data_IF_468040217179
#
_entry.id   IF_468040217179
#
_cell.length_a   1.000
_cell.length_b   1.000
_cell.length_c   1.000
_cell.angle_alpha   90.00
_cell.angle_beta   90.00
_cell.angle_gamma   90.00
#
_symmetry.space_group_name_H-M   'P 1'
#
loop_
_entity.id
_entity.type
_entity.pdbx_description
1 polymer ?
#
# COMPACT_ATOMS: atom_id res chain seq x y z
N UNK A 1 72.77 8.68 39.46
CA UNK A 1 71.27 9.66 39.35
C UNK A 1 70.96 9.44 38.15
N UNK A 2 71.43 10.05 36.83
CA UNK A 2 71.15 10.56 35.59
C UNK A 2 70.60 9.25 35.11
N UNK A 3 70.89 7.97 35.00
CA UNK A 3 70.22 6.92 34.47
C UNK A 3 68.69 6.56 34.72
N UNK A 4 68.93 6.82 36.38
CA UNK A 4 67.16 6.08 36.70
C UNK A 4 65.94 7.03 36.34
N UNK A 5 66.90 8.46 36.34
CA UNK A 5 65.64 9.46 35.79
C UNK A 5 65.16 8.88 34.36
N UNK A 6 65.85 8.42 33.75
CA UNK A 6 65.63 8.33 32.28
C UNK A 6 64.86 6.62 32.06
N UNK A 7 65.55 6.04 32.90
CA UNK A 7 64.57 4.37 32.73
C UNK A 7 62.75 5.01 33.59
N UNK A 8 62.89 5.61 34.54
CA UNK A 8 61.61 6.57 35.12
C UNK A 8 60.14 6.65 34.00
N UNK A 9 61.64 7.33 33.31
CA UNK A 9 60.45 8.43 32.51
C UNK A 9 60.34 7.59 31.30
N UNK A 10 60.82 6.63 30.39
CA UNK A 10 60.62 5.66 29.83
C UNK A 10 59.31 4.83 30.17
N UNK A 11 59.53 4.43 31.32
CA UNK A 11 58.27 3.48 32.09
C UNK A 11 57.00 4.40 32.07
N UNK A 12 57.10 5.96 32.59
CA UNK A 12 56.20 6.44 33.07
C UNK A 12 55.22 6.39 31.11
N UNK A 13 56.23 6.82 30.57
CA UNK A 13 55.74 7.25 29.20
C UNK A 13 54.96 6.28 28.41
N UNK A 14 55.38 4.95 28.71
CA UNK A 14 54.61 3.42 28.21
C UNK A 14 53.18 2.97 27.68
N UNK A 15 52.66 3.71 28.93
CA UNK A 15 50.91 3.23 29.15
C UNK A 15 50.33 4.21 28.58
N UNK A 16 51.02 5.21 27.74
CA UNK A 16 50.20 6.53 26.88
C UNK A 16 50.31 6.18 25.53
N UNK A 17 50.66 5.18 25.35
CA UNK A 17 50.97 4.74 23.87
C UNK A 17 50.13 3.82 23.34
N UNK A 18 48.86 4.02 22.53
CA UNK A 18 48.20 3.32 22.07
C UNK A 18 48.97 2.53 20.84
N UNK A 19 48.90 1.28 20.61
CA UNK A 19 49.90 0.02 19.73
C UNK A 19 48.70 0.28 18.35
N UNK A 20 49.00 1.21 17.59
CA UNK A 20 48.16 1.43 16.89
C UNK A 20 49.08 1.58 15.46
N UNK A 21 48.80 1.04 14.17
CA UNK A 21 49.46 0.71 13.05
C UNK A 21 49.36 2.15 12.18
N UNK A 22 49.84 3.05 11.54
CA UNK A 22 48.89 4.56 11.02
C UNK A 22 49.78 4.05 9.51
N UNK A 23 48.97 3.85 8.22
CA UNK A 23 50.14 3.79 7.18
C UNK A 23 49.60 4.92 6.66
N UNK A 24 50.96 5.72 6.23
CA UNK A 24 50.32 7.26 5.48
C UNK A 24 49.41 8.48 6.50
N UNK A 25 49.61 7.96 8.09
CA UNK A 25 48.67 9.13 8.71
C UNK A 25 49.75 8.97 9.85
N UNK A 26 49.59 10.50 10.76
CA UNK A 26 50.17 10.62 12.00
C UNK A 26 49.36 10.33 13.29
N UNK A 27 48.14 10.42 12.73
CA UNK A 27 47.12 10.30 13.96
C UNK A 27 46.01 9.34 13.40
N UNK A 28 46.26 7.94 13.77
CA UNK A 28 45.55 6.90 13.52
C UNK A 28 44.08 6.95 14.55
N UNK A 29 42.97 6.66 13.79
CA UNK A 29 41.68 6.85 14.35
C UNK A 29 41.13 5.30 14.94
N UNK A 30 42.29 4.49 14.12
CA UNK A 30 42.27 2.88 14.27
C UNK A 30 43.35 1.94 14.78
N UNK A 31 43.42 1.02 15.37
CA UNK A 31 44.04 -0.13 15.59
C UNK A 31 45.15 -0.46 14.32
N UNK A 32 44.17 -0.14 13.01
CA UNK A 32 44.74 -0.39 11.64
C UNK A 32 44.39 0.52 10.65
N UNK A 33 45.20 2.15 10.58
CA UNK A 33 44.66 3.37 9.73
C UNK A 33 45.38 3.12 8.68
N UNK A 34 44.62 2.88 7.48
CA UNK A 34 44.77 2.97 5.92
C UNK A 34 44.82 4.22 5.50
N UNK A 35 45.16 5.28 5.31
CA UNK A 35 44.56 6.73 4.59
C UNK A 35 45.81 6.80 3.11
N UNK A 36 44.66 6.73 2.43
CA UNK A 36 45.47 6.48 0.69
C UNK A 36 45.89 7.50 0.42
N UNK A 37 47.14 7.50 -0.30
CA UNK A 37 47.75 9.26 -1.03
C UNK A 37 46.77 9.75 -1.83
N UNK A 38 46.02 9.20 -2.94
CA UNK A 38 45.10 9.74 -3.79
C UNK A 38 43.14 9.79 -3.05
N UNK A 39 42.52 9.59 -4.19
CA UNK A 39 40.99 9.95 -4.06
C UNK A 39 40.30 9.44 -5.41
N UNK A 40 41.17 8.80 -5.77
CA UNK A 40 40.89 8.12 -7.20
C UNK A 40 40.99 6.83 -7.66
N UNK A 41 40.32 6.37 -8.97
CA UNK A 41 40.56 4.91 -9.29
C UNK A 41 41.77 4.66 -10.02
N UNK A 42 42.91 5.29 -9.72
CA UNK A 42 44.09 5.17 -10.45
C UNK A 42 45.21 4.08 -9.46
N UNK A 43 44.80 4.67 -8.28
CA UNK A 43 45.78 3.83 -7.10
C UNK A 43 44.76 3.06 -5.91
N UNK A 44 45.60 2.04 -4.99
CA UNK A 44 44.58 1.18 -4.13
C UNK A 44 45.29 1.91 -2.84
N UNK A 45 44.20 1.90 -2.36
CA UNK A 45 44.22 1.77 -0.85
C UNK A 45 44.44 0.75 0.33
N UNK A 46 44.16 -0.43 -0.31
CA UNK A 46 44.46 -1.74 0.17
C UNK A 46 44.94 -2.72 -0.83
N UNK A 47 45.72 -3.58 -0.78
CA UNK A 47 45.64 -4.74 -1.70
C UNK A 47 45.86 -5.68 -1.39
N UNK A 48 45.02 -7.23 -1.01
CA UNK A 48 45.65 -8.33 -1.07
C UNK A 48 45.50 -9.22 -1.67
N UNK A 49 46.46 -10.36 -2.08
CA UNK A 49 47.18 -11.11 -3.29
C UNK A 49 47.32 -12.39 -2.48
N UNK A 50 47.58 -13.59 -3.41
CA UNK A 50 47.80 -14.76 -3.60
C UNK A 50 49.54 -14.71 -3.87
N UNK A 51 50.22 -15.70 -3.05
CA UNK A 51 51.29 -16.07 -3.61
C UNK A 51 51.75 -16.38 -4.42
N UNK A 52 50.82 -16.57 -5.71
CA UNK A 52 51.13 -17.30 -6.88
C UNK A 52 52.39 -16.64 -8.08
N UNK A 53 52.97 -17.69 -8.63
CA UNK A 53 54.13 -16.76 -9.19
C UNK A 53 53.60 -17.33 -10.63
N UNK A 54 53.84 -16.64 -11.81
CA UNK A 54 54.86 -15.43 -11.96
C UNK A 54 53.43 -13.72 -11.27
N UNK A 55 52.56 -14.45 -11.50
CA UNK A 55 51.29 -13.32 -11.85
C UNK A 55 50.49 -13.41 -10.32
N UNK A 56 50.68 -12.76 -8.81
CA UNK A 56 49.60 -12.94 -8.36
C UNK A 56 48.02 -12.12 -8.22
N UNK A 57 47.21 -13.00 -7.97
CA UNK A 57 45.44 -12.37 -8.29
C UNK A 57 45.19 -11.65 -7.17
N UNK A 58 44.44 -10.55 -7.31
CA UNK A 58 43.92 -9.40 -5.99
C UNK A 58 42.87 -10.26 -5.54
N UNK A 59 43.01 -10.53 -4.57
CA UNK A 59 42.03 -11.63 -3.75
C UNK A 59 41.12 -10.64 -3.13
N UNK A 60 41.48 -9.63 -2.63
CA UNK A 60 40.72 -7.62 -2.35
C UNK A 60 41.44 -6.95 -2.54
N UNK A 61 41.09 -6.08 -3.42
CA UNK A 61 41.32 -4.75 -3.80
C UNK A 61 40.09 -3.37 -2.85
N UNK A 62 40.49 -1.97 -2.70
CA UNK A 62 39.87 -1.37 -1.90
C UNK A 62 40.67 -0.15 -2.96
N UNK A 63 39.98 0.46 -4.08
CA UNK A 63 40.67 1.48 -4.84
C UNK A 63 40.60 2.87 -3.58
N UNK A 64 41.48 3.99 -4.20
CA UNK A 64 41.28 5.02 -3.17
C UNK A 64 39.66 5.52 -3.29
N UNK A 65 39.11 5.55 -4.47
CA UNK A 65 38.12 6.35 -4.41
C UNK A 65 36.66 4.69 -3.40
N UNK A 66 37.39 4.23 -2.71
CA UNK A 66 36.45 3.71 -2.19
C UNK A 66 35.66 2.07 -3.03
N UNK A 67 36.38 2.32 -4.14
CA UNK A 67 35.92 0.93 -5.08
C UNK A 67 36.17 -0.42 -4.37
N UNK A 68 35.42 -1.17 -3.79
CA UNK A 68 35.85 -3.15 -3.21
C UNK A 68 36.12 -3.76 -4.23
N UNK A 69 36.20 -4.42 -4.52
CA UNK A 69 36.77 -5.48 -5.61
C UNK A 69 37.12 -7.17 -4.75
N UNK A 70 36.15 -7.87 -5.23
CA UNK A 70 37.00 -9.13 -4.83
C UNK A 70 37.21 -10.07 -6.02
N UNK A 71 38.20 -10.41 -5.81
CA UNK A 71 38.84 -11.23 -6.87
C UNK A 71 38.45 -10.19 -8.84
N UNK A 72 38.54 -8.72 -8.56
CA UNK A 72 38.52 -8.02 -9.17
C UNK A 72 39.36 -6.62 -8.62
N UNK A 73 41.20 -6.66 -9.89
CA UNK A 73 41.97 -5.93 -9.17
C UNK A 73 41.61 -4.41 -9.91
N UNK A 74 40.33 -4.14 -10.50
CA UNK A 74 40.19 -2.63 -10.81
C UNK A 74 38.31 -2.73 -10.86
N UNK A 75 37.88 -2.39 -9.91
CA UNK A 75 36.67 -2.46 -9.69
C UNK A 75 35.98 -0.98 -10.11
N UNK A 76 34.84 -1.01 -11.22
CA UNK A 76 34.22 -0.13 -11.34
C UNK A 76 33.19 0.44 -10.59
N UNK A 77 32.45 -0.49 -9.96
CA UNK A 77 31.34 -0.08 -8.89
C UNK A 77 31.84 0.24 -7.50
N UNK A 78 30.88 0.48 -6.24
CA UNK A 78 31.62 0.18 -5.11
C UNK A 78 31.65 -0.92 -4.55
N UNK A 79 31.06 -2.18 -4.70
CA UNK A 79 31.36 -3.84 -4.70
C UNK A 79 30.90 -4.27 -5.69
N UNK A 80 32.58 -4.93 -6.38
CA UNK A 80 32.10 -5.68 -7.62
C UNK A 80 33.23 -6.92 -7.16
N UNK A 81 31.79 -8.02 -6.91
CA UNK A 81 32.26 -9.26 -6.97
C UNK A 81 32.33 -10.22 -8.32
N UNK A 82 33.63 -10.72 -8.59
CA UNK A 82 33.12 -11.51 -9.99
C UNK A 82 33.79 -13.35 -9.74
N UNK A 83 32.43 -13.77 -9.97
CA UNK A 83 32.74 -15.02 -10.04
C UNK A 83 33.43 -16.13 -10.32
N UNK A 84 34.64 -16.98 -10.21
CA UNK A 84 35.44 -18.01 -11.56
C UNK A 84 34.60 -18.80 -11.67
N UNK A 85 34.89 -18.91 -13.05
CA UNK A 85 33.77 -19.37 -14.09
C UNK A 85 33.63 -21.45 -13.80
N UNK A 86 33.97 -21.71 -12.55
CA UNK A 86 34.53 -22.89 -12.44
C UNK A 86 32.84 -23.91 -11.31
N UNK A 87 33.13 -23.19 -9.93
CA UNK A 87 32.40 -24.38 -9.05
C UNK A 87 31.40 -23.05 -8.01
N UNK A 88 31.72 -21.76 -7.80
CA UNK A 88 31.10 -20.98 -6.76
C UNK A 88 30.04 -20.01 -6.89
N UNK A 89 29.46 -19.35 -6.32
CA UNK A 89 28.14 -18.45 -6.33
C UNK A 89 28.99 -17.34 -6.01
N UNK A 90 28.69 -16.02 -7.13
CA UNK A 90 29.21 -15.24 -7.01
C UNK A 90 29.00 -13.73 -5.69
N UNK A 91 27.79 -14.08 -4.85
CA UNK A 91 27.39 -13.82 -3.79
C UNK A 91 26.35 -14.55 -3.30
N UNK A 92 26.93 -15.28 -1.98
CA UNK A 92 26.54 -16.45 -0.94
C UNK A 92 25.72 -15.53 -0.16
N UNK A 93 24.68 -15.43 0.07
CA UNK A 93 23.88 -14.69 1.15
C UNK A 93 23.50 -15.75 2.39
N UNK A 94 23.78 -16.72 3.27
CA UNK A 94 23.79 -17.44 4.57
C UNK A 94 23.24 -16.61 5.99
N UNK A 95 22.26 -17.51 5.96
CA UNK A 95 21.27 -16.57 6.94
C UNK A 95 20.00 -15.85 6.68
N UNK A 96 19.15 -16.00 5.20
CA UNK A 96 17.88 -16.03 5.12
C UNK A 96 17.02 -16.94 6.22
N UNK A 97 17.59 -17.39 7.33
CA UNK A 97 16.70 -18.15 8.07
C UNK A 97 16.26 -16.79 9.03
N UNK A 98 15.23 -16.18 8.27
CA UNK A 98 14.46 -15.17 9.49
C UNK A 98 13.46 -16.35 10.05
N UNK A 99 13.49 -16.59 10.85
CA UNK A 99 12.84 -17.32 12.04
C UNK A 99 10.67 -16.85 11.55
N UNK A 100 10.57 -16.11 11.10
CA UNK A 100 9.50 -16.15 10.04
C UNK A 100 9.29 -16.91 8.59
N UNK A 101 9.16 -18.24 8.67
CA UNK A 101 8.62 -18.54 7.36
C UNK A 101 7.23 -18.80 6.98
N UNK A 102 6.39 -17.68 7.51
CA UNK A 102 5.26 -17.45 7.63
C UNK A 102 4.58 -16.35 6.80
N UNK A 103 5.40 -15.47 6.40
CA UNK A 103 4.81 -14.39 5.41
C UNK A 103 6.05 -14.25 4.70
N UNK A 104 6.92 -14.92 3.95
CA UNK A 104 7.53 -15.52 2.67
C UNK A 104 7.79 -14.30 1.75
N UNK A 105 8.98 -13.36 2.03
CA UNK A 105 9.17 -12.31 1.14
C UNK A 105 10.40 -11.80 1.55
N UNK A 106 11.27 -12.16 1.06
CA UNK A 106 12.67 -11.61 0.98
C UNK A 106 12.48 -10.23 0.10
N UNK A 107 13.24 -9.42 0.52
CA UNK A 107 13.29 -7.80 -0.29
C UNK A 107 14.27 -7.96 -1.33
N UNK A 108 14.92 -9.29 -1.82
CA UNK A 108 15.70 -9.66 -2.59
C UNK A 108 15.95 -10.77 -3.05
N UNK A 109 15.34 -10.89 -4.23
CA UNK A 109 14.79 -12.41 -5.63
C UNK A 109 15.85 -12.56 -6.37
N UNK A 110 16.80 -14.00 -6.55
CA UNK A 110 17.57 -13.93 -7.18
C UNK A 110 16.96 -15.10 -8.21
N UNK A 111 16.50 -15.04 -9.25
CA UNK A 111 16.60 -15.87 -10.16
C UNK A 111 17.47 -16.42 -10.63
N UNK A 112 17.04 -17.91 -10.77
CA UNK A 112 18.08 -18.71 -10.35
C UNK A 112 18.44 -19.16 -12.10
N UNK A 113 17.42 -19.11 -13.37
CA UNK A 113 17.54 -19.24 -14.34
C UNK A 113 18.15 -18.30 -15.11
N UNK A 114 17.98 -16.83 -14.73
CA UNK A 114 18.24 -15.51 -15.51
C UNK A 114 19.75 -15.04 -15.11
N UNK A 115 19.55 -15.37 -13.37
CA UNK A 115 20.94 -14.40 -12.45
C UNK A 115 19.93 -13.15 -12.64
N UNK A 116 18.53 -12.68 -12.34
CA UNK A 116 17.98 -11.23 -12.56
C UNK A 116 17.71 -11.13 -11.14
N UNK A 117 18.90 -10.14 -10.26
CA UNK A 117 17.84 -9.58 -9.00
C UNK A 117 16.67 -9.17 -8.86
N UNK A 118 15.55 -9.29 -8.22
CA UNK A 118 14.71 -9.00 -8.43
C UNK A 118 14.00 -7.84 -7.37
N UNK A 119 13.37 -7.00 -6.74
CA UNK A 119 12.97 -6.69 -5.85
C UNK A 119 11.44 -7.44 -5.40
N UNK A 120 10.91 -7.95 -4.46
CA UNK A 120 9.67 -8.67 -4.43
C UNK A 120 8.80 -6.94 -3.79
N UNK A 121 7.76 -7.09 -5.03
CA UNK A 121 6.81 -6.37 -4.21
C UNK A 121 5.93 -7.09 -4.96
N UNK A 122 4.97 -7.58 -2.75
CA UNK A 122 4.43 -8.59 -3.47
C UNK A 122 2.92 -8.67 -4.04
N UNK A 123 2.02 -9.92 -3.85
CA UNK A 123 0.93 -9.72 -4.76
C UNK A 123 0.16 -9.11 -3.67
N UNK A 124 -0.48 -7.78 -5.00
CA UNK A 124 -0.82 -6.80 -4.36
C UNK A 124 -2.49 -7.60 -4.57
N UNK A 125 -3.39 -7.33 -3.86
CA UNK A 125 -4.95 -7.31 -3.88
C UNK A 125 -5.40 -6.48 -4.67
N UNK A 126 -6.09 -7.34 -5.85
CA UNK A 126 -6.26 -5.60 -7.46
C UNK A 126 -7.30 -5.28 -6.11
N UNK A 127 -7.67 -4.06 -5.61
CA UNK A 127 -8.96 -3.85 -4.53
C UNK A 127 -9.41 -2.26 -5.31
N UNK A 128 -10.41 -1.80 -4.93
CA UNK A 128 -10.63 -0.45 -4.54
C UNK A 128 -11.68 -0.39 -3.79
N UNK A 129 -11.33 -0.31 -2.57
CA UNK A 129 -11.96 0.64 -1.43
C UNK A 129 -12.55 1.90 -1.26
N UNK A 130 -13.61 2.51 -1.10
CA UNK A 130 -13.66 3.72 -0.84
C UNK A 130 -14.93 3.77 0.80
N UNK A 131 -14.46 5.09 1.58
CA UNK A 131 -14.95 5.45 2.86
C UNK A 131 -15.39 6.80 2.61
N UNK A 132 -17.11 6.79 2.90
CA UNK A 132 -16.98 8.21 3.10
C UNK A 132 -17.64 8.79 4.50
N UNK A 133 -17.14 9.89 4.90
CA UNK A 133 -17.77 10.13 6.05
C UNK A 133 -18.95 11.47 6.11
N UNK A 134 -19.02 12.05 4.93
CA UNK A 134 -19.08 12.95 4.12
C UNK A 134 -21.35 12.57 4.34
N UNK A 135 -22.28 13.56 5.12
CA UNK A 135 -23.78 13.26 4.72
C UNK A 135 -23.99 13.57 2.81
N UNK A 136 -25.39 12.37 2.91
CA UNK A 136 -25.79 13.07 1.70
C UNK A 136 -27.01 13.60 2.13
N UNK A 137 -27.27 14.39 1.15
CA UNK A 137 -28.86 14.64 1.23
C UNK A 137 -29.56 14.46 -0.38
N UNK A 138 -30.92 13.63 -0.25
CA UNK A 138 -31.69 13.01 -1.26
C UNK A 138 -32.78 13.94 -1.65
N UNK A 139 -33.16 14.16 -2.72
CA UNK A 139 -34.85 14.59 -3.61
C UNK A 139 -35.57 13.75 -2.97
N UNK A 140 -36.30 14.14 -1.62
CA UNK A 140 -37.65 13.36 -1.20
C UNK A 140 -38.55 13.00 -2.14
N UNK A 141 -38.53 13.59 -2.90
CA UNK A 141 -40.09 13.48 -3.62
C UNK A 141 -39.84 12.41 -4.58
N UNK A 142 -38.55 12.37 -5.06
CA UNK A 142 -38.34 11.58 -6.67
C UNK A 142 -38.59 9.95 -6.18
N UNK A 143 -38.92 9.27 -6.96
CA UNK A 143 -38.82 7.80 -7.42
C UNK A 143 -38.14 7.14 -8.04
N UNK A 144 -37.56 8.02 -9.34
CA UNK A 144 -35.94 7.74 -9.88
C UNK A 144 -34.82 7.25 -9.03
N UNK A 145 -34.12 6.89 -9.60
CA UNK A 145 -32.19 6.44 -8.86
C UNK A 145 -31.78 7.81 -8.73
N UNK A 146 -31.25 7.81 -7.38
CA UNK A 146 -30.24 8.84 -7.26
C UNK A 146 -29.25 8.51 -6.94
N UNK A 147 -28.16 9.03 -7.32
CA UNK A 147 -26.43 8.53 -7.18
C UNK A 147 -25.73 8.82 -6.06
N UNK A 148 -25.45 7.78 -5.46
CA UNK A 148 -24.53 7.99 -4.15
C UNK A 148 -23.24 8.46 -4.47
N UNK A 149 -23.07 9.76 -3.78
CA UNK A 149 -21.83 10.22 -4.25
C UNK A 149 -20.52 9.93 -3.30
N UNK A 150 -19.45 10.18 -4.17
CA UNK A 150 -18.16 9.79 -2.98
C UNK A 150 -17.31 11.12 -3.50
N UNK A 151 -16.18 11.54 -3.13
CA UNK A 151 -15.10 13.02 -3.11
C UNK A 151 -13.98 11.64 -3.58
N UNK A 152 -13.07 12.24 -4.50
CA UNK A 152 -11.55 11.20 -4.54
C UNK A 152 -11.08 11.52 -3.44
N UNK A 153 -11.17 12.32 -2.52
CA UNK A 153 -10.45 12.22 -1.11
C UNK A 153 -11.04 10.64 -0.14
N UNK A 154 -12.17 10.37 -0.50
CA UNK A 154 -12.88 9.25 0.24
C UNK A 154 -11.86 7.50 0.01
N UNK A 155 -11.27 8.25 -1.08
CA UNK A 155 -10.23 6.59 -1.65
C UNK A 155 -9.05 6.00 -0.49
N UNK A 156 -9.43 4.62 -0.32
CA UNK A 156 -8.29 4.16 0.36
C UNK A 156 -7.37 3.44 -0.16
N UNK A 157 -7.87 2.89 -1.45
CA UNK A 157 -6.99 2.09 -1.84
C UNK A 157 -7.93 1.70 -3.40
N UNK A 158 -7.13 1.99 -4.57
CA UNK A 158 -7.63 2.25 -5.72
C UNK A 158 -6.88 1.99 -6.72
N UNK A 159 -6.65 -0.02 -6.67
CA UNK A 159 -5.88 -0.55 -7.84
C UNK A 159 -6.92 -1.48 -8.85
N UNK A 160 -7.99 -1.46 -8.50
CA UNK A 160 -9.14 -2.49 -9.12
C UNK A 160 -10.27 -1.63 -10.31
N UNK A 161 -10.00 -0.21 -9.76
CA UNK A 161 -10.73 0.32 -10.65
C UNK A 161 -10.23 2.45 -10.67
N UNK A 162 -10.68 2.85 -11.64
CA UNK A 162 -10.70 3.97 -11.73
C UNK A 162 -11.93 5.06 -11.03
N UNK A 163 -12.08 6.36 -10.48
CA UNK A 163 -13.26 7.03 -9.65
C UNK A 163 -13.57 8.01 -10.45
N UNK A 164 -14.29 8.62 -10.96
CA UNK A 164 -15.10 9.81 -11.85
C UNK A 164 -15.95 10.78 -10.52
N UNK A 165 -15.56 11.59 -9.87
CA UNK A 165 -16.26 12.01 -8.64
C UNK A 165 -17.58 13.05 -9.48
N UNK A 166 -17.57 13.40 -10.85
CA UNK A 166 -18.46 14.07 -11.68
C UNK A 166 -19.60 13.21 -11.57
N UNK A 167 -19.10 12.47 -12.12
CA UNK A 167 -20.35 11.53 -12.95
C UNK A 167 -20.54 10.78 -11.45
N UNK A 168 -20.35 10.21 -10.30
CA UNK A 168 -19.93 9.02 -8.86
C UNK A 168 -19.48 7.95 -9.86
N UNK A 169 -19.20 7.89 -10.24
CA UNK A 169 -18.52 6.51 -11.26
C UNK A 169 -17.33 5.91 -10.87
N UNK A 170 -17.48 4.40 -10.75
CA UNK A 170 -16.10 3.51 -10.69
C UNK A 170 -16.07 2.52 -12.38
N UNK A 171 -14.58 2.66 -12.73
CA UNK A 171 -13.70 2.20 -13.87
C UNK A 171 -13.25 1.21 -13.74
N UNK A 172 -14.13 0.39 -14.34
CA UNK A 172 -12.86 -1.93 -14.14
C UNK A 172 -11.78 -1.61 -14.56
N UNK A 173 -10.45 -1.25 -14.23
CA UNK A 173 -9.21 -1.60 -14.99
C UNK A 173 -9.19 -2.23 -15.94
N UNK A 174 -9.18 -3.44 -15.35
CA UNK A 174 -8.63 -5.00 -16.00
C UNK A 174 -10.21 -5.99 -16.46
N UNK A 175 -10.12 -6.97 -17.17
CA UNK A 175 -11.13 -8.32 -17.35
C UNK A 175 -10.52 -8.92 -15.91
N UNK A 176 -12.03 -9.31 -15.62
CA UNK A 176 -11.50 -10.14 -14.31
C UNK A 176 -12.80 -10.50 -13.63
N UNK A 177 -12.60 -11.54 -12.76
CA UNK A 177 -14.13 -11.83 -11.68
C UNK A 177 -13.70 -10.61 -10.51
N UNK A 178 -15.08 -9.97 -10.22
CA UNK A 178 -15.01 -9.27 -9.37
C UNK A 178 -16.22 -9.30 -8.14
N UNK A 179 -15.80 -9.19 -6.73
CA UNK A 179 -16.37 -9.15 -5.69
C UNK A 179 -17.03 -7.74 -5.42
N UNK A 180 -17.99 -7.78 -5.47
CA UNK A 180 -18.43 -5.92 -5.59
C UNK A 180 -19.80 -5.87 -3.86
N UNK A 181 -19.22 -5.07 -3.56
CA UNK A 181 -20.22 -4.79 -2.06
C UNK A 181 -20.08 -3.65 -1.43
N UNK A 182 -21.60 -2.99 -1.29
CA UNK A 182 -21.56 -1.53 -0.64
C UNK A 182 -22.33 -1.55 0.31
N UNK A 183 -22.06 -0.50 0.92
CA UNK A 183 -23.03 -0.02 2.32
C UNK A 183 -23.54 1.83 2.66
N UNK A 184 -24.54 1.99 2.81
CA UNK A 184 -24.85 3.43 3.42
C UNK A 184 -25.22 3.36 4.63
N UNK A 185 -24.99 4.38 5.23
CA UNK A 185 -26.24 4.82 6.52
C UNK A 185 -27.42 5.60 5.94
N UNK A 186 -28.50 5.06 6.27
CA UNK A 186 -30.03 5.78 5.68
C UNK A 186 -30.55 6.16 7.45
N UNK A 187 -31.01 7.44 6.95
CA UNK A 187 -31.86 8.15 8.15
C UNK A 187 -33.22 8.58 7.27
N UNK A 188 -34.18 7.41 7.22
CA UNK A 188 -35.58 7.79 6.32
C UNK A 188 -36.08 9.70 7.59
N UNK A 189 -35.88 10.08 8.58
CA UNK A 189 -36.35 11.07 9.40
C UNK A 189 -37.24 11.32 9.00
N UNK A 190 -38.58 10.48 9.89
CA UNK A 190 -40.09 10.80 9.76
C UNK A 190 -40.66 10.77 10.85
N UNK A 191 -40.51 12.41 11.84
CA UNK A 191 -40.71 12.75 12.72
C UNK A 191 -42.22 12.57 12.56
N UNK A 192 -43.47 12.95 11.42
CA UNK A 192 -44.12 13.17 10.86
C UNK A 192 -44.87 12.34 10.88
N UNK A 193 -44.81 11.11 10.66
CA UNK A 193 -45.76 9.64 11.01
C UNK A 193 -46.52 9.23 12.03
N UNK A 194 -47.71 9.41 11.91
CA UNK A 194 -48.82 9.19 12.77
C UNK A 194 -49.72 8.11 12.55
N UNK A 195 -49.38 7.31 12.00
CA UNK A 195 -49.61 5.77 11.90
C UNK A 195 -49.20 4.47 12.08
N UNK A 196 -48.97 3.58 12.34
CA UNK A 196 -48.25 2.57 12.94
C UNK A 196 -48.10 1.79 11.01
N UNK A 197 -49.13 1.99 10.12
CA UNK A 197 -49.20 1.26 8.98
C UNK A 197 -48.11 2.46 7.34
N UNK A 198 -47.38 3.75 8.18
CA UNK A 198 -47.09 4.59 7.32
C UNK A 198 -45.53 3.85 6.96
N UNK A 199 -44.99 3.80 6.43
CA UNK A 199 -43.76 3.61 6.06
C UNK A 199 -42.99 4.06 5.04
N UNK A 200 -41.29 4.10 4.48
CA UNK A 200 -40.68 4.35 3.83
C UNK A 200 -39.55 2.78 3.07
N UNK A 201 -39.97 2.90 2.37
CA UNK A 201 -38.95 1.91 1.57
C UNK A 201 -37.74 2.42 0.39
N UNK A 202 -36.40 2.12 0.39
CA UNK A 202 -35.79 2.04 -0.67
C UNK A 202 -35.24 1.06 -1.01
N UNK A 203 -34.88 0.58 -2.13
CA UNK A 203 -33.99 0.15 -3.29
C UNK A 203 -32.55 1.06 -3.23
N UNK A 204 -31.53 0.36 -2.55
CA UNK A 204 -30.10 0.12 -2.52
C UNK A 204 -29.51 -0.69 -3.85
N UNK A 205 -28.65 -0.33 -4.64
CA UNK A 205 -28.42 -0.88 -5.82
C UNK A 205 -27.30 -0.77 -6.79
N UNK A 206 -26.24 -1.86 -7.05
CA UNK A 206 -25.25 -1.43 -7.96
C UNK A 206 -25.57 -1.39 -9.43
N UNK A 207 -25.14 -0.90 -10.12
CA UNK A 207 -25.87 -0.63 -11.86
C UNK A 207 -24.19 -0.72 -12.29
N UNK A 208 -24.12 -1.30 -13.75
CA UNK A 208 -23.23 -1.19 -14.57
C UNK A 208 -23.26 -0.81 -16.01
N UNK A 209 -22.65 -0.35 -16.64
CA UNK A 209 -22.61 0.28 -17.91
C UNK A 209 -21.55 -0.22 -18.90
N UNK A 210 -21.65 -0.96 -20.05
CA UNK A 210 -20.69 -1.46 -20.98
C UNK A 210 -20.74 -0.82 -22.18
N UNK A 211 -21.46 0.94 -22.23
CA UNK A 211 -21.60 1.54 -23.27
C UNK A 211 -21.22 2.79 -22.40
N UNK A 212 -20.35 3.30 -22.15
CA UNK A 212 -19.73 4.62 -21.64
C UNK A 212 -20.65 5.24 -20.43
N UNK A 213 -21.53 4.69 -20.09
CA UNK A 213 -22.70 5.33 -19.37
C UNK A 213 -24.07 5.58 -19.54
N UNK A 214 -23.88 5.07 -21.61
CA UNK A 214 -25.19 5.48 -22.26
C UNK A 214 -26.78 4.51 -21.60
N UNK A 215 -26.49 3.61 -21.31
CA UNK A 215 -27.37 2.58 -20.75
C UNK A 215 -27.10 1.74 -19.66
N UNK A 216 -28.07 1.58 -18.38
CA UNK A 216 -27.26 0.93 -17.10
C UNK A 216 -27.85 -0.53 -17.05
N UNK A 217 -27.62 -1.50 -16.36
CA UNK A 217 -28.35 -2.47 -16.25
C UNK A 217 -27.85 -2.87 -14.64
N UNK A 218 -29.14 -3.51 -13.53
CA UNK A 218 -28.71 -3.78 -12.36
C UNK A 218 -27.78 -4.89 -12.20
N UNK A 219 -27.05 -5.05 -11.20
CA UNK A 219 -25.95 -5.73 -10.80
C UNK A 219 -26.49 -6.57 -9.71
N UNK A 220 -26.42 -6.32 -8.92
CA UNK A 220 -27.21 -6.47 -7.74
C UNK A 220 -27.89 -5.46 -6.53
N UNK A 221 -28.63 -5.88 -6.23
CA UNK A 221 -29.65 -5.15 -4.90
C UNK A 221 -30.24 -5.44 -3.77
N UNK A 222 -30.67 -4.64 -2.63
CA UNK A 222 -32.07 -4.63 -1.87
C UNK A 222 -32.56 -3.79 -1.33
N UNK A 223 -33.68 -4.35 -0.62
CA UNK A 223 -34.89 -3.25 -0.77
C UNK A 223 -34.86 -3.19 1.06
N UNK A 224 -35.22 -2.48 1.24
CA UNK A 224 -35.10 -1.87 3.20
C UNK A 224 -36.57 -0.87 2.83
N UNK A 225 -36.99 -1.74 4.28
CA UNK A 225 -38.73 -1.02 4.29
C UNK A 225 -38.64 -0.59 6.53
N UNK A 226 -38.71 0.73 6.30
CA UNK A 226 -38.92 0.90 7.67
C UNK A 226 -39.94 1.83 7.81
N UNK A 227 -40.62 1.13 9.20
CA UNK A 227 -42.05 1.53 9.77
C UNK A 227 -41.80 2.43 10.89
N UNK A 228 -43.24 3.17 11.19
CA UNK A 228 -42.69 4.14 12.59
C UNK A 228 -41.38 4.81 12.88
N UNK A 229 -40.82 5.19 12.19
CA UNK A 229 -39.03 5.24 12.87
C UNK A 229 -39.56 6.98 13.10
N UNK A 230 -38.44 6.67 14.36
CA UNK A 230 -38.11 8.09 15.19
C UNK A 230 -37.05 8.73 14.38
N UNK A 231 -37.02 10.06 14.45
CA UNK A 231 -36.32 10.52 14.02
C UNK A 231 -34.42 10.63 14.33
N UNK A 232 -33.81 10.68 13.66
CA UNK A 232 -32.30 10.81 13.68
C UNK A 232 -31.72 9.47 14.12
N UNK A 233 -32.17 8.00 13.80
CA UNK A 233 -31.58 6.79 13.99
C UNK A 233 -30.96 6.66 12.46
N UNK A 234 -29.53 6.69 12.00
CA UNK A 234 -29.00 6.32 11.10
C UNK A 234 -29.08 4.61 11.12
N UNK A 235 -29.88 3.83 9.76
CA UNK A 235 -29.76 2.55 10.19
C UNK A 235 -28.99 2.39 9.19
N UNK A 236 -28.07 1.37 9.12
CA UNK A 236 -27.07 0.35 8.41
C UNK A 236 -27.77 -0.36 7.00
N UNK A 237 -27.86 0.09 6.47
CA UNK A 237 -28.23 -1.02 5.03
C UNK A 237 -26.89 -1.20 3.91
N UNK A 238 -26.90 -2.54 3.88
CA UNK A 238 -25.67 -3.19 3.55
C UNK A 238 -25.95 -4.38 2.06
N UNK A 239 -25.41 -3.53 1.30
CA UNK A 239 -26.02 -4.51 0.00
C UNK A 239 -25.39 -5.94 0.30
N UNK A 240 -26.15 -7.26 -0.69
CA UNK A 240 -25.62 -7.97 -0.36
C UNK A 240 -24.03 -8.56 -1.42
N UNK A 241 -22.86 -9.00 -0.64
CA UNK A 241 -22.03 -9.03 -2.05
C UNK A 241 -21.95 -10.23 -2.85
N UNK A 242 -21.68 -9.12 -4.32
CA UNK A 242 -22.09 -10.28 -5.41
C UNK A 242 -20.73 -10.51 -6.27
N UNK A 243 -20.80 -11.41 -6.72
CA UNK A 243 -19.77 -11.96 -7.91
C UNK A 243 -19.77 -11.35 -8.72
N UNK A 244 -18.95 -10.92 -9.66
CA UNK A 244 -19.67 -10.89 -11.40
C UNK A 244 -18.00 -10.75 -12.02
N UNK A 245 -18.09 -11.08 -13.51
CA UNK A 245 -17.33 -11.32 -14.47
C UNK A 245 -17.53 -9.90 -15.09
N UNK A 246 -16.63 -9.05 -14.99
CA UNK A 246 -16.45 -7.34 -15.32
C UNK A 246 -15.36 -7.49 -16.60
N UNK A 247 -15.73 -6.82 -17.58
CA UNK A 247 -14.68 -6.46 -18.59
C UNK A 247 -14.11 -5.30 -18.55
N UNK A 248 -12.71 -4.24 -18.67
CA UNK A 248 -12.11 -3.30 -18.38
C UNK A 248 -12.80 -2.57 -19.25
N UNK A 249 -12.99 -1.00 -18.93
CA UNK A 249 -14.16 0.33 -18.94
C UNK A 249 -15.69 -0.19 -18.34
N UNK A 250 -15.72 -1.62 -17.94
CA UNK A 250 -17.01 -1.40 -17.28
C UNK A 250 -17.19 -0.12 -16.30
N UNK A 251 -18.34 0.31 -16.31
CA UNK A 251 -18.55 1.41 -15.51
C UNK A 251 -20.16 0.94 -14.20
N UNK A 252 -19.52 1.41 -12.86
CA UNK A 252 -20.85 1.02 -12.12
C UNK A 252 -20.86 2.03 -11.64
N UNK A 253 -21.92 2.46 -11.23
CA UNK A 253 -22.25 3.30 -9.47
C UNK A 253 -23.26 3.17 -8.83
N UNK A 254 -23.16 3.44 -7.99
CA UNK A 254 -24.36 2.74 -6.66
C UNK A 254 -25.43 3.99 -6.61
N UNK A 255 -26.77 3.17 -6.45
CA UNK A 255 -27.84 3.94 -6.47
C UNK A 255 -28.60 3.89 -5.45
N UNK A 256 -29.65 5.21 -5.05
CA UNK A 256 -30.14 4.78 -3.97
C UNK A 256 -32.01 5.21 -4.56
N UNK A 257 -32.57 4.39 -4.39
CA UNK A 257 -34.01 4.96 -5.25
C UNK A 257 -35.15 4.77 -4.28
N UNK A 258 -35.97 5.57 -4.10
CA UNK A 258 -37.45 5.39 -3.37
C UNK A 258 -38.54 5.14 -4.48
N UNK A 259 -39.14 3.80 -4.06
CA UNK A 259 -39.72 2.81 -4.92
C UNK A 259 -41.56 3.72 -5.14
N UNK A 260 -41.93 3.83 -6.12
CA UNK A 260 -43.69 4.10 -6.03
C UNK A 260 -44.17 2.95 -5.77
N UNK A 261 -44.24 2.54 -4.36
CA UNK A 261 -45.11 1.38 -4.05
C UNK A 261 -46.11 1.90 -3.68
N UNK A 262 -47.36 1.04 -3.44
CA UNK A 262 -48.42 1.09 -2.80
C UNK A 262 -48.92 -0.26 -1.68
N UNK A 263 -48.48 -0.56 -0.72
CA UNK A 263 -48.81 -2.03 0.26
C UNK A 263 -50.12 -1.94 0.74
N UNK A 264 -51.09 -3.02 0.48
CA UNK A 264 -52.71 -2.55 1.07
C UNK A 264 -53.31 -1.07 1.36
N UNK A 265 -53.41 -0.03 0.55
CA UNK A 265 -53.66 1.16 0.31
C UNK A 265 -52.48 2.27 0.70
N UNK A 266 -51.83 2.09 1.54
CA UNK A 266 -50.49 2.85 1.82
C UNK A 266 -49.42 3.24 0.88
N UNK A 267 -49.30 4.16 0.27
CA UNK A 267 -48.12 4.90 -0.92
C UNK A 267 -46.77 5.06 -0.15
N UNK A 268 -46.03 4.51 -0.38
CA UNK A 268 -44.61 4.86 -0.01
C UNK A 268 -44.57 6.31 0.57
N UNK A 269 -44.18 6.27 1.73
CA UNK A 269 -43.89 7.98 2.30
C UNK A 269 -42.17 8.95 1.30
N UNK A 270 -42.26 9.53 1.42
CA UNK A 270 -41.29 10.91 1.19
C UNK A 270 -40.39 10.24 1.69
N UNK A 271 -38.98 11.06 1.47
CA UNK A 271 -38.41 11.18 2.86
C UNK A 271 -38.50 12.39 3.83
N UNK A 272 -38.00 11.98 5.04
CA UNK A 272 -38.52 13.56 5.88
C UNK A 272 -37.05 14.77 5.52
N UNK A 273 -37.55 15.86 5.78
CA UNK A 273 -36.49 16.49 5.79
C UNK A 273 -35.15 16.91 6.41
N UNK A 274 -34.39 16.83 5.85
CA UNK A 274 -32.79 16.43 6.37
C UNK A 274 -32.72 17.55 7.40
N UNK A 275 -32.55 17.30 8.53
CA UNK A 275 -32.42 18.07 9.59
C UNK A 275 -30.86 18.83 9.48
N UNK A 276 -31.12 19.60 10.89
CA UNK A 276 -29.59 21.24 10.22
C UNK A 276 -28.48 19.72 10.17
N UNK A 277 -27.85 19.33 9.32
CA UNK A 277 -26.46 18.48 9.65
C UNK A 277 -26.93 17.46 9.31
N UNK A 278 -27.73 16.55 9.24
CA UNK A 278 -28.11 15.02 8.77
C UNK A 278 -28.30 15.04 7.55
N UNK A 279 -27.84 14.67 6.71
CA UNK A 279 -28.45 14.33 4.86
C UNK A 279 -29.10 13.33 5.45
N UNK A 280 -30.08 12.72 4.31
CA UNK A 280 -30.75 11.23 4.59
C UNK A 280 -29.64 10.17 4.50
N UNK A 281 -28.22 10.31 3.43
CA UNK A 281 -27.33 8.99 4.09
C UNK A 281 -26.31 10.13 5.40
N UNK A 282 -26.46 9.35 6.11
CA UNK A 282 -25.46 10.21 7.02
C UNK A 282 -25.30 9.44 8.42
N UNK A 283 -24.23 9.47 9.13
CA UNK A 283 -23.56 8.61 10.00
C UNK A 283 -24.71 7.72 10.69
N UNK A 284 -24.46 6.37 10.86
CA UNK A 284 -25.32 5.05 11.55
C UNK A 284 -24.73 5.01 13.42
N UNK A 285 -25.49 4.98 14.02
CA UNK A 285 -24.75 5.03 15.34
C UNK A 285 -23.73 3.67 15.50
N UNK A 286 -22.53 4.23 16.06
CA UNK A 286 -21.37 3.26 16.18
C UNK A 286 -20.96 2.78 15.19
N UNK A 287 -20.70 3.54 13.57
CA UNK A 287 -20.32 3.29 12.80
C UNK A 287 -19.00 5.11 12.81
N UNK A 288 -18.11 4.86 11.74
CA UNK A 288 -16.75 5.56 11.38
C UNK A 288 -17.66 6.59 10.36
N UNK A 289 -17.74 6.01 9.32
CA UNK A 289 -18.56 6.52 7.86
C UNK A 289 -20.28 6.42 7.41
N UNK A 290 -20.13 7.21 6.47
CA UNK A 290 -21.69 7.34 6.18
C UNK A 290 -21.55 6.36 4.72
N UNK A 291 -20.81 5.62 4.20
CA UNK A 291 -21.03 5.16 2.98
C UNK A 291 -19.97 4.54 2.74
N UNK A 292 -19.72 2.99 2.54
CA UNK A 292 -18.26 2.70 1.64
C UNK A 292 -19.30 1.61 0.46
N UNK A 293 -17.47 1.48 -0.16
CA UNK A 293 -17.71 0.10 -1.55
C UNK A 293 -16.14 -0.11 -1.67
N UNK A 294 -17.00 -1.42 -1.55
CA UNK A 294 -15.41 -2.39 -2.31
C UNK A 294 -15.65 -3.30 -3.05
N UNK A 295 -14.14 -3.04 -4.31
CA UNK A 295 -14.48 -3.54 -5.20
C UNK A 295 -13.23 -4.75 -5.06
N UNK A 296 -13.38 -6.10 -5.49
CA UNK A 296 -11.87 -6.99 -4.81
C UNK A 296 -12.06 -8.01 -6.84
N UNK A 297 -11.07 -7.67 -7.08
CA UNK A 297 -10.78 -8.83 -7.96
C UNK A 297 -10.18 -10.13 -7.54
N UNK A 298 -10.63 -10.82 -8.14
CA UNK A 298 -10.41 -13.00 -6.96
C UNK A 298 -9.67 -13.26 -7.90
#
# INVERSE_FOLDING_TARGET
MQNLKTYLFVILLSPLTSAQIGINTTSPSATLDIVSKGNTNATKALKISDSTTPVSNELVTILDNGNVGVNKSNPSGKVHIVGNASTNDVLYLENLQGGDALTGYSNLLINNTTGKVIKSTGVSTVMTNYKSSTPQALDQTSTSGQLITFLSTDNQISTATTFNQTTSTFTILENGVYMISGFIGFNAFRPDFSTATQYVAVNLYFEYSTNGGTSWSQLTGIRSTFVGIAAGTGTAIQIPSTIASLSANTMIRFIIQRPGLIINGVSNGTFGAAGAGNGHINLPSGQSYTKSVLFLKL
#
